data_IF_365758696269
#
_entry.id   IF_365758696269
#
_cell.length_a   1.000
_cell.length_b   1.000
_cell.length_c   1.000
_cell.angle_alpha   90.00
_cell.angle_beta   90.00
_cell.angle_gamma   90.00
#
_symmetry.space_group_name_H-M   'P 1'
#
loop_
_entity.id
_entity.type
_entity.pdbx_description
1 polymer ?
#
# COMPACT_ATOMS: atom_id res chain seq x y z
N UNK A 1 4.02 -19.91 2.93
CA UNK A 1 5.44 -19.45 2.45
C UNK A 1 4.64 -17.77 2.16
N UNK A 2 4.90 -16.52 3.18
CA UNK A 2 4.03 -15.48 3.46
C UNK A 2 5.21 -14.17 2.66
N UNK A 3 6.18 -14.77 1.92
CA UNK A 3 7.24 -13.79 1.41
C UNK A 3 6.22 -13.73 0.38
N UNK A 4 5.74 -13.79 -0.53
CA UNK A 4 4.94 -13.19 -1.62
C UNK A 4 3.49 -13.25 -1.61
N UNK A 5 2.75 -12.90 -0.07
CA UNK A 5 1.49 -12.45 0.33
C UNK A 5 1.41 -11.31 -0.35
N UNK A 6 0.12 -11.21 -0.81
CA UNK A 6 -0.02 -9.60 -0.68
C UNK A 6 -1.67 -9.50 0.32
N UNK A 7 -1.45 -8.86 1.50
CA UNK A 7 -2.72 -8.89 2.33
C UNK A 7 -3.77 -8.44 2.37
N UNK A 8 -4.67 -8.62 1.92
CA UNK A 8 -6.13 -7.58 1.74
C UNK A 8 -6.08 -6.92 3.14
N UNK A 9 -5.39 -6.64 3.65
CA UNK A 9 -5.34 -5.50 4.88
C UNK A 9 -4.44 -3.91 3.90
N UNK A 10 -3.91 -4.27 2.94
CA UNK A 10 -3.10 -3.66 2.46
C UNK A 10 -3.91 -2.58 1.66
N UNK A 11 -5.13 -3.23 1.42
CA UNK A 11 -6.00 -2.91 0.29
C UNK A 11 -6.89 -2.26 1.12
N UNK A 12 -7.57 -2.80 1.92
CA UNK A 12 -8.16 -1.97 2.64
C UNK A 12 -7.66 -0.61 3.73
N UNK A 13 -6.57 -0.58 3.95
CA UNK A 13 -5.74 1.06 4.44
C UNK A 13 -5.91 2.05 3.13
N UNK A 14 -5.78 1.11 1.74
CA UNK A 14 -5.97 2.13 0.54
C UNK A 14 -7.23 2.56 0.53
N UNK A 15 -8.05 1.59 0.32
CA UNK A 15 -9.48 2.48 0.31
C UNK A 15 -9.89 3.19 1.54
N UNK A 16 -9.81 3.23 2.55
CA UNK A 16 -9.62 4.14 3.67
C UNK A 16 -8.79 5.42 3.34
N UNK A 17 -8.21 5.50 2.35
CA UNK A 17 -7.25 6.65 1.85
C UNK A 17 -5.53 6.66 3.14
N UNK A 18 -5.97 5.67 3.99
CA UNK A 18 -4.94 5.64 4.97
C UNK A 18 -3.04 5.21 4.51
N UNK A 19 -2.16 6.16 4.67
CA UNK A 19 -0.94 5.56 4.39
C UNK A 19 -0.53 3.94 4.83
N UNK A 20 0.03 3.48 4.59
CA UNK A 20 0.66 2.24 4.56
C UNK A 20 2.07 2.02 5.34
N UNK A 21 2.00 1.66 6.15
CA UNK A 21 3.88 0.83 6.38
C UNK A 21 3.55 -0.68 6.97
N UNK A 22 4.51 -1.08 5.82
CA UNK A 22 4.80 -2.52 5.68
C UNK A 22 5.95 -2.87 6.24
N UNK A 23 5.89 -4.54 6.20
CA UNK A 23 7.55 -4.98 5.92
C UNK A 23 8.10 -5.06 4.44
N UNK A 24 9.38 -4.71 4.27
CA UNK A 24 9.83 -4.43 3.30
C UNK A 24 9.65 -6.27 2.59
N UNK A 25 8.57 -6.59 1.88
CA UNK A 25 8.24 -7.70 1.23
C UNK A 25 7.77 -7.38 0.00
N UNK A 26 8.50 -8.08 -1.18
CA UNK A 26 8.60 -7.60 -2.74
C UNK A 26 7.43 -7.43 -3.06
N UNK A 27 6.16 -7.72 -2.84
CA UNK A 27 4.73 -7.26 -3.56
C UNK A 27 4.16 -6.21 -2.70
N UNK A 28 4.39 -6.06 -1.19
CA UNK A 28 3.93 -4.51 -0.77
C UNK A 28 4.99 -3.62 -0.97
N UNK A 29 6.44 -3.63 -1.08
CA UNK A 29 6.72 -2.55 -2.18
C UNK A 29 6.44 -2.20 -3.22
N UNK A 30 6.26 -2.79 -4.10
CA UNK A 30 5.93 -2.90 -5.40
C UNK A 30 4.26 -2.08 -5.53
N UNK A 31 3.77 -2.63 -4.70
CA UNK A 31 2.34 -1.87 -4.60
C UNK A 31 2.57 -0.30 -4.17
N UNK A 32 3.13 -0.10 -2.83
CA UNK A 32 3.77 1.26 -1.99
C UNK A 32 4.55 1.85 -3.30
N UNK A 33 5.71 1.74 -3.59
CA UNK A 33 6.21 2.40 -4.53
C UNK A 33 5.48 2.54 -5.91
N UNK A 34 5.00 1.89 -6.75
CA UNK A 34 4.06 2.38 -7.70
C UNK A 34 2.75 3.08 -7.41
N UNK A 35 2.42 3.11 -6.75
CA UNK A 35 1.49 4.04 -6.47
C UNK A 35 1.30 5.23 -5.42
N UNK A 36 2.83 4.97 -4.40
CA UNK A 36 3.30 6.06 -3.56
C UNK A 36 2.17 6.41 -2.25
N UNK A 37 1.69 5.14 -2.08
CA UNK A 37 0.53 5.10 -0.64
C UNK A 37 1.00 4.93 0.66
N UNK A 38 2.25 4.62 0.45
CA UNK A 38 3.45 4.45 2.21
C UNK A 38 4.34 4.36 1.91
N UNK A 39 5.15 3.60 3.39
CA UNK A 39 6.75 3.31 3.21
C UNK A 39 6.55 1.58 3.49
N UNK A 40 7.69 1.04 3.78
CA UNK A 40 8.07 -0.20 4.11
C UNK A 40 9.68 0.24 4.84
N UNK A 41 9.53 -1.17 5.91
CA UNK A 41 11.01 -1.41 6.57
C UNK A 41 11.32 -2.36 6.87
N UNK A 42 12.36 -2.89 7.48
CA UNK A 42 12.65 -3.98 7.71
C UNK A 42 12.36 -4.30 9.26
N UNK A 43 11.36 -5.28 9.49
CA UNK A 43 10.91 -5.10 11.18
C UNK A 43 11.90 -5.13 11.91
N UNK A 44 13.18 -5.39 11.74
CA UNK A 44 13.78 -5.88 12.74
C UNK A 44 14.57 -4.77 12.51
N UNK A 45 14.46 -3.20 12.01
CA UNK A 45 15.30 -2.24 12.41
C UNK A 45 14.45 -1.14 12.49
N UNK A 46 14.83 -1.27 14.23
CA UNK A 46 13.47 -0.27 14.55
C UNK A 46 13.59 1.08 14.67
N UNK A 47 15.09 1.78 14.03
CA UNK A 47 15.25 3.20 13.47
C UNK A 47 14.27 3.08 12.12
N UNK A 48 14.84 2.47 11.49
CA UNK A 48 13.93 2.53 10.06
C UNK A 48 12.56 2.41 10.09
N UNK A 49 11.93 1.59 11.08
CA UNK A 49 10.53 1.84 11.65
C UNK A 49 10.33 2.76 12.06
N UNK A 50 10.55 3.52 13.18
CA UNK A 50 10.48 4.77 13.73
C UNK A 50 10.49 6.23 12.97
N UNK A 51 11.79 5.83 12.00
CA UNK A 51 11.68 6.43 10.65
C UNK A 51 10.58 7.07 9.73
N UNK A 52 9.85 5.82 9.27
CA UNK A 52 8.71 5.81 8.33
C UNK A 52 7.83 6.35 9.14
N UNK A 53 7.64 5.81 10.48
CA UNK A 53 6.17 6.18 11.83
C UNK A 53 6.63 7.86 11.50
N UNK A 54 7.56 8.61 11.66
CA UNK A 54 7.86 9.86 11.72
C UNK A 54 7.11 10.58 10.06
N UNK A 55 8.05 10.05 9.45
CA UNK A 55 7.49 10.47 8.00
C UNK A 55 5.76 10.51 7.83
N UNK A 56 5.39 9.23 8.10
CA UNK A 56 4.18 9.33 7.81
C UNK A 56 2.74 9.79 9.44
N UNK A 57 3.72 10.43 9.84
CA UNK A 57 3.05 11.25 10.82
C UNK A 57 3.36 12.77 10.89
N UNK A 58 4.05 13.24 9.44
CA UNK A 58 3.93 14.33 9.07
C UNK A 58 2.87 14.85 8.46
N UNK A 59 2.22 16.07 8.59
CA UNK A 59 0.90 16.63 8.12
C UNK A 59 1.09 16.92 6.58
N UNK A 60 1.83 16.97 5.92
CA UNK A 60 2.26 17.62 4.10
C UNK A 60 1.92 16.02 4.02
N UNK A 61 3.14 15.29 4.35
CA UNK A 61 3.18 13.91 3.66
C UNK A 61 2.65 12.64 4.01
N UNK A 62 1.37 12.93 4.87
CA UNK A 62 0.26 11.98 4.95
C UNK A 62 -0.82 12.35 4.48
N UNK A 63 -1.11 14.15 3.82
CA UNK A 63 -2.17 14.51 3.06
C UNK A 63 -2.07 13.89 1.68
N UNK A 64 -0.41 14.17 1.12
CA UNK A 64 -0.04 13.44 -0.03
C UNK A 64 -0.39 12.41 -0.33
N UNK A 65 0.08 11.63 0.78
CA UNK A 65 -0.28 9.47 0.87
C UNK A 65 -1.41 9.45 0.68
N UNK A 66 -2.32 10.07 1.36
CA UNK A 66 -3.40 9.75 1.45
C UNK A 66 -4.51 10.04 0.41
N UNK A 67 -4.15 11.18 -0.34
CA UNK A 67 -4.70 11.40 -2.13
C UNK A 67 -4.35 10.33 -2.53
N UNK A 68 -3.08 10.15 -2.74
CA UNK A 68 -2.37 8.59 -3.61
C UNK A 68 -3.06 7.34 -3.29
N UNK A 69 -3.44 7.31 -2.02
CA UNK A 69 -4.22 5.67 -1.14
C UNK A 69 -5.57 6.17 -2.17
N UNK A 70 -6.25 6.69 -2.45
CA UNK A 70 -7.36 7.45 -2.61
C UNK A 70 -7.73 7.21 -4.14
N UNK A 71 -6.90 7.49 -5.36
CA UNK A 71 -6.38 7.66 -6.32
C UNK A 71 -5.89 6.09 -6.73
N UNK A 72 -5.08 5.33 -6.10
CA UNK A 72 -4.53 4.15 -6.27
C UNK A 72 -6.43 2.95 -5.90
N UNK A 73 -6.69 3.19 -4.92
CA UNK A 73 -8.23 2.20 -4.85
C UNK A 73 -9.03 2.79 -5.82
N UNK A 74 -8.98 3.61 -6.88
CA UNK A 74 -10.01 3.54 -8.18
C UNK A 74 -9.59 2.01 -8.78
N UNK A 75 -8.33 1.81 -8.89
CA UNK A 75 -8.21 1.09 -9.79
C UNK A 75 -7.60 -0.63 -9.00
N UNK A 76 -7.78 -0.12 -7.82
CA UNK A 76 -6.54 -1.58 -6.68
C UNK A 76 -8.20 -1.81 -5.96
N UNK A 77 -9.40 -2.44 -6.46
CA UNK A 77 -11.04 -2.80 -5.80
C UNK A 77 -11.16 -3.35 -6.47
N UNK A 78 -12.33 -4.54 -6.27
CA UNK A 78 -12.96 -5.84 -6.98
C UNK A 78 -13.60 -5.77 -7.88
N UNK A 79 -14.09 -4.90 -8.22
CA UNK A 79 -14.87 -4.06 -9.72
C UNK A 79 -13.79 -4.11 -10.87
N UNK A 80 -12.74 -3.70 -10.38
CA UNK A 80 -11.83 -3.68 -11.14
C UNK A 80 -11.13 -4.82 -11.42
N UNK A 81 -10.83 -5.63 -10.72
CA UNK A 81 -10.41 -6.72 -10.99
C UNK A 81 -11.24 -7.62 -11.19
N UNK A 82 -12.44 -7.96 -11.26
CA UNK A 82 -13.00 -8.76 -11.38
C UNK A 82 -13.39 -8.53 -12.77
N UNK A 83 -13.35 -7.46 -13.46
CA UNK A 83 -13.83 -6.81 -15.05
C UNK A 83 -12.54 -7.50 -15.44
N UNK A 84 -11.38 -6.86 -15.01
CA UNK A 84 -9.95 -7.89 -15.85
C UNK A 84 -10.17 -9.49 -15.91
N UNK A 85 -10.50 -9.97 -15.17
CA UNK A 85 -10.48 -11.49 -14.86
C UNK A 85 -11.81 -11.94 -15.99
N UNK A 86 -12.80 -11.10 -15.87
CA UNK A 86 -14.31 -11.65 -16.92
C UNK A 86 -13.58 -11.22 -18.58
N UNK A 87 -12.75 -10.64 -18.77
CA UNK A 87 -12.58 -10.27 -19.88
C UNK A 87 -11.21 -11.53 -20.36
N UNK A 88 -10.98 -12.19 -19.67
CA UNK A 88 -10.09 -13.41 -19.95
C UNK A 88 -10.75 -14.73 -19.87
N UNK A 89 -11.98 -14.75 -19.48
CA UNK A 89 -12.60 -15.41 -19.97
C UNK A 89 -14.18 -15.34 -21.19
N UNK A 90 -13.98 -14.67 -21.75
CA UNK A 90 -14.50 -13.99 -23.17
C UNK A 90 -13.59 -14.39 -24.45
#
# INVERSE_FOLDING_TARGET
>A
SYYYALPNKMFEYIAAGIPVLASNLPQMMQIIDKYGVGKYADPEDIDAVVGAIMELSDSASRAIISENARKAHQELNWEAEFERVRHHFN
#
